data_IF_463622773280
#
_entry.id   IF_463622773280
#
_cell.length_a   1.000
_cell.length_b   1.000
_cell.length_c   1.000
_cell.angle_alpha   90.00
_cell.angle_beta   90.00
_cell.angle_gamma   90.00
#
_symmetry.space_group_name_H-M   'P 1'
#
loop_
_entity.id
_entity.type
_entity.pdbx_description
1 polymer ?
#
# COMPACT_ATOMS: atom_id res chain seq x y z
N UNK A 1 25.02 23.41 38.10
CA UNK A 1 23.44 23.51 37.30
C UNK A 1 23.60 23.45 36.00
N UNK A 2 23.96 24.90 35.62
CA UNK A 2 23.35 25.06 34.25
C UNK A 2 24.40 24.47 33.45
N UNK A 3 25.87 23.84 33.22
CA UNK A 3 26.07 22.87 32.65
C UNK A 3 25.90 22.05 31.70
N UNK A 4 25.00 21.30 32.87
CA UNK A 4 24.23 20.04 33.14
C UNK A 4 22.84 19.74 31.80
N UNK A 5 22.40 21.45 32.20
CA UNK A 5 20.93 21.36 31.22
C UNK A 5 20.85 21.59 30.06
N UNK A 6 22.60 22.77 29.80
CA UNK A 6 22.76 22.72 28.25
C UNK A 6 22.83 21.28 27.11
N UNK A 7 24.10 20.35 28.46
CA UNK A 7 23.91 19.10 27.40
C UNK A 7 22.88 18.15 27.58
N UNK A 8 21.90 18.31 28.03
CA UNK A 8 20.93 17.79 27.77
C UNK A 8 20.25 18.18 26.86
N UNK A 9 19.81 19.73 26.50
CA UNK A 9 19.17 20.23 25.52
C UNK A 9 20.07 20.06 24.27
N UNK A 10 21.05 19.96 23.67
CA UNK A 10 21.46 19.98 22.78
C UNK A 10 21.93 17.95 22.53
N UNK A 11 21.64 17.27 23.34
CA UNK A 11 21.61 15.72 23.16
C UNK A 11 19.78 15.55 22.55
N UNK A 12 19.20 16.07 22.97
CA UNK A 12 17.45 15.80 22.53
C UNK A 12 17.45 16.33 21.07
N UNK A 13 18.30 17.14 20.14
CA UNK A 13 18.18 18.15 19.45
C UNK A 13 18.36 16.61 18.42
N UNK A 14 19.40 15.91 18.53
CA UNK A 14 20.13 14.89 17.31
C UNK A 14 19.32 13.33 17.77
N UNK A 15 18.43 13.88 18.26
CA UNK A 15 18.01 12.34 18.42
C UNK A 15 16.51 12.83 17.85
N UNK A 16 15.99 13.96 17.31
CA UNK A 16 14.66 14.10 16.20
C UNK A 16 15.18 13.99 14.83
N UNK A 17 16.41 13.58 14.44
CA UNK A 17 16.88 13.48 12.99
C UNK A 17 16.92 11.79 12.57
N UNK A 18 16.26 11.46 13.27
CA UNK A 18 16.10 9.34 12.91
C UNK A 18 14.97 10.17 11.29
N UNK A 19 14.83 10.27 10.41
CA UNK A 19 14.65 9.78 9.01
C UNK A 19 14.33 8.45 8.78
N UNK A 20 13.26 7.91 9.73
CA UNK A 20 12.13 6.54 10.16
C UNK A 20 11.63 6.28 8.45
N UNK A 21 12.10 6.94 7.60
CA UNK A 21 11.25 6.53 6.05
C UNK A 21 11.99 6.10 5.25
N UNK A 22 12.07 5.32 4.44
CA UNK A 22 12.86 3.95 3.26
C UNK A 22 12.34 5.42 2.40
N UNK A 23 13.67 5.80 1.38
CA UNK A 23 13.04 6.39 0.07
C UNK A 23 12.32 5.26 -0.99
N UNK A 24 11.05 5.94 -1.56
CA UNK A 24 10.65 4.76 -2.77
C UNK A 24 11.93 4.21 -3.82
N UNK A 25 11.60 3.27 -3.92
CA UNK A 25 11.80 3.21 -5.38
C UNK A 25 10.77 2.04 -6.91
N UNK A 26 10.03 3.57 -7.05
CA UNK A 26 9.16 2.98 -8.04
C UNK A 26 9.93 1.96 -9.28
N UNK A 27 9.05 1.32 -10.11
CA UNK A 27 9.40 0.65 -10.84
C UNK A 27 8.91 1.64 -12.28
N UNK A 28 9.35 1.61 -13.58
CA UNK A 28 8.92 2.06 -14.75
C UNK A 28 8.10 1.50 -15.49
N UNK A 29 6.70 2.69 -15.58
CA UNK A 29 5.53 1.32 -15.89
C UNK A 29 5.92 1.19 -17.29
N UNK A 30 6.29 2.11 -17.83
CA UNK A 30 6.93 1.48 -19.75
C UNK A 30 8.43 1.44 -19.51
N UNK A 31 8.92 -0.03 -20.16
CA UNK A 31 10.28 -0.09 -20.54
C UNK A 31 10.35 -0.54 -21.82
N UNK A 32 11.73 -0.46 -22.51
CA UNK A 32 12.19 -1.02 -23.36
C UNK A 32 11.92 -2.40 -23.91
N UNK A 33 11.36 -2.60 -24.82
CA UNK A 33 10.85 -4.11 -25.13
C UNK A 33 10.00 -4.87 -24.86
N UNK A 34 8.54 -3.95 -24.01
CA UNK A 34 7.75 -4.56 -23.67
C UNK A 34 7.01 -5.08 -24.90
N UNK A 35 6.69 -3.95 -26.03
CA UNK A 35 5.95 -4.22 -27.00
C UNK A 35 6.54 -5.64 -27.86
N UNK A 36 7.93 -6.07 -27.62
CA UNK A 36 8.28 -7.14 -28.02
C UNK A 36 8.42 -8.78 -27.21
N UNK A 37 7.42 -8.39 -26.15
CA UNK A 37 7.35 -9.96 -25.42
C UNK A 37 6.15 -10.57 -26.15
N UNK A 38 6.50 -11.39 -25.51
CA UNK A 38 5.42 -12.69 -25.96
C UNK A 38 4.09 -12.92 -24.99
N UNK A 39 3.33 -13.58 -25.14
CA UNK A 39 2.05 -13.95 -23.92
C UNK A 39 2.40 -14.27 -23.60
N UNK A 40 3.83 -15.26 -22.90
CA UNK A 40 4.62 -16.01 -21.90
C UNK A 40 5.41 -15.45 -21.08
N UNK A 41 5.92 -14.32 -21.89
CA UNK A 41 6.79 -13.38 -21.07
C UNK A 41 6.11 -12.77 -20.63
N UNK A 42 4.83 -11.95 -20.88
CA UNK A 42 4.08 -11.29 -20.34
C UNK A 42 3.25 -11.83 -18.87
N UNK A 43 2.97 -12.74 -19.67
CA UNK A 43 1.93 -13.31 -18.20
C UNK A 43 2.82 -13.94 -17.02
N UNK A 44 4.90 -14.08 -17.33
CA UNK A 44 5.42 -14.23 -16.53
C UNK A 44 5.91 -12.63 -15.59
N UNK A 45 5.70 -11.97 -16.19
CA UNK A 45 5.54 -11.00 -15.62
C UNK A 45 4.85 -10.08 -14.96
N UNK A 46 3.97 -9.96 -15.27
CA UNK A 46 2.37 -10.04 -14.93
C UNK A 46 2.32 -10.25 -13.43
N UNK A 47 2.78 -11.89 -13.47
CA UNK A 47 2.76 -12.64 -12.29
C UNK A 47 3.79 -12.50 -10.94
N UNK A 48 5.11 -11.57 -11.62
CA UNK A 48 5.78 -11.49 -11.12
C UNK A 48 6.16 -10.16 -10.19
N UNK A 49 5.03 -9.35 -10.94
CA UNK A 49 4.19 -8.08 -10.74
C UNK A 49 3.15 -8.27 -9.57
N UNK A 50 2.53 -9.13 -9.65
CA UNK A 50 1.84 -9.34 -8.43
C UNK A 50 2.27 -9.88 -7.24
N UNK A 51 3.33 -10.72 -7.37
CA UNK A 51 3.85 -10.84 -5.93
C UNK A 51 4.62 -10.21 -5.48
N UNK A 52 5.28 -8.93 -6.06
CA UNK A 52 5.14 -7.54 -5.59
C UNK A 52 4.62 -6.65 -5.21
N UNK A 53 2.96 -6.46 -5.71
CA UNK A 53 1.92 -5.90 -5.05
C UNK A 53 1.67 -6.77 -3.73
N UNK A 54 1.45 -7.81 -3.43
CA UNK A 54 1.16 -8.62 -2.48
C UNK A 54 2.09 -8.77 -1.46
N UNK A 55 3.19 -8.45 -1.56
CA UNK A 55 4.40 -7.82 -0.60
C UNK A 55 4.24 -6.50 0.12
N UNK A 56 4.03 -5.35 -0.84
CA UNK A 56 3.57 -4.05 -0.32
C UNK A 56 2.42 -4.47 0.36
N UNK A 57 1.38 -5.24 -0.45
CA UNK A 57 -0.22 -4.85 0.59
C UNK A 57 0.31 -5.94 1.90
N UNK A 58 -0.52 -5.29 2.93
CA UNK A 58 -0.25 -6.52 4.52
C UNK A 58 -0.71 -7.40 4.18
N UNK A 59 0.08 -8.35 4.08
CA UNK A 59 -0.43 -10.01 4.12
C UNK A 59 -1.74 -10.44 5.24
N UNK A 60 -2.63 -10.74 4.05
CA UNK A 60 -3.43 -11.60 4.70
C UNK A 60 -3.42 -13.23 4.92
N UNK A 61 -3.81 -13.67 6.15
CA UNK A 61 -4.30 -15.31 6.16
C UNK A 61 -4.83 -15.24 4.67
N UNK A 62 -4.98 -16.91 4.41
CA UNK A 62 -5.47 -16.94 2.88
C UNK A 62 -6.80 -16.97 2.88
N UNK A 63 -7.57 -16.36 2.93
CA UNK A 63 -9.16 -16.24 2.87
C UNK A 63 -9.38 -15.05 2.22
N UNK A 64 -9.31 -15.76 1.07
CA UNK A 64 -10.04 -14.77 -0.36
C UNK A 64 -11.39 -14.66 -0.08
N UNK A 65 -11.56 -13.63 -1.15
CA UNK A 65 -12.54 -12.67 -1.70
C UNK A 65 -13.08 -11.46 -1.28
N UNK A 66 -12.48 -11.01 0.34
CA UNK A 66 -12.83 -10.27 0.90
C UNK A 66 -11.60 -9.03 0.68
N UNK A 67 -10.46 -8.60 -0.21
CA UNK A 67 -9.56 -8.06 -0.25
C UNK A 67 -9.91 -6.31 0.47
N UNK A 68 -10.79 -6.15 0.20
CA UNK A 68 -11.38 -4.33 0.46
C UNK A 68 -11.57 -4.55 1.98
N UNK A 69 -12.56 -5.40 2.70
CA UNK A 69 -13.20 -6.13 3.86
C UNK A 69 -11.78 -6.32 4.75
N UNK A 70 -10.83 -6.88 3.96
CA UNK A 70 -9.88 -7.64 4.73
C UNK A 70 -8.92 -6.58 5.07
N UNK A 71 -8.60 -5.34 3.94
CA UNK A 71 -7.88 -4.20 4.18
C UNK A 71 -8.02 -3.06 5.53
N UNK A 72 -9.76 -3.03 5.07
CA UNK A 72 -10.47 -2.41 6.31
C UNK A 72 -10.18 -3.15 7.86
N UNK A 73 -10.43 -4.84 7.81
CA UNK A 73 -10.48 -5.01 9.02
C UNK A 73 -8.82 -5.15 9.96
N UNK A 74 -8.17 -5.09 8.83
CA UNK A 74 -6.76 -5.18 9.59
C UNK A 74 -6.19 -3.59 9.82
N UNK A 75 -6.86 -2.88 9.14
CA UNK A 75 -6.08 -1.28 9.28
C UNK A 75 -7.11 -0.78 10.59
N UNK A 76 -8.11 -1.25 10.87
CA UNK A 76 -9.04 -0.67 12.74
C UNK A 76 -7.43 -1.20 13.44
N UNK A 77 -6.67 -2.19 13.78
CA UNK A 77 -5.74 -2.48 14.83
C UNK A 77 -4.85 -1.51 15.45
N UNK A 78 -3.85 -1.15 14.28
CA UNK A 78 -3.10 -0.67 14.41
C UNK A 78 -2.50 1.23 13.71
N UNK A 79 -2.60 2.30 14.04
CA UNK A 79 -2.94 3.60 13.58
C UNK A 79 -1.28 4.19 13.55
N UNK A 80 -0.35 3.03 14.03
CA UNK A 80 0.99 2.92 14.09
C UNK A 80 1.69 2.38 12.98
N UNK A 81 1.08 1.04 12.25
CA UNK A 81 1.86 0.43 11.48
C UNK A 81 1.59 0.94 9.97
N UNK A 82 0.61 1.94 10.14
CA UNK A 82 0.31 2.33 8.94
C UNK A 82 0.69 3.98 8.31
N UNK A 83 1.68 4.35 9.04
CA UNK A 83 2.51 5.63 9.30
C UNK A 83 3.65 5.67 8.12
N UNK A 84 4.10 4.28 8.12
CA UNK A 84 5.13 3.59 7.44
C UNK A 84 4.81 3.57 5.84
N UNK A 85 3.28 2.55 5.62
CA UNK A 85 2.75 2.88 4.30
C UNK A 85 2.45 3.96 3.12
N UNK A 86 2.59 5.10 4.05
CA UNK A 86 2.05 6.59 3.83
C UNK A 86 2.86 6.98 2.74
N UNK A 87 3.93 6.79 2.22
CA UNK A 87 4.63 7.32 1.66
C UNK A 87 5.79 6.40 0.49
N UNK A 88 6.51 5.72 0.75
CA UNK A 88 6.89 4.92 0.07
C UNK A 88 6.52 3.48 -0.79
N UNK A 89 5.82 2.97 0.39
CA UNK A 89 5.45 1.88 -0.01
C UNK A 89 3.81 1.80 -0.78
N UNK A 90 3.39 3.44 -0.71
CA UNK A 90 2.25 3.81 -1.62
C UNK A 90 2.54 3.76 -2.79
N UNK A 91 3.85 4.58 -3.09
CA UNK A 91 4.26 5.17 -4.42
C UNK A 91 4.79 3.85 -5.65
N UNK A 92 5.57 2.85 -4.38
CA UNK A 92 5.68 1.51 -5.02
C UNK A 92 4.69 0.96 -5.70
N UNK A 93 3.44 0.89 -4.94
CA UNK A 93 2.26 0.27 -5.24
C UNK A 93 1.58 0.59 -6.55
N UNK A 94 1.39 1.92 -6.46
CA UNK A 94 1.33 2.83 -7.65
C UNK A 94 2.07 2.41 -8.97
N UNK A 95 3.67 2.80 -8.53
CA UNK A 95 4.00 1.97 -9.49
C UNK A 95 3.79 1.06 -10.48
N UNK A 96 4.14 -0.29 -9.52
CA UNK A 96 3.59 -1.10 -9.67
C UNK A 96 2.59 -1.52 -10.31
N UNK A 97 1.11 -1.15 -9.46
CA UNK A 97 -0.25 -1.45 -10.53
C UNK A 97 -0.39 -0.46 -12.08
N UNK A 98 0.38 0.62 -11.89
CA UNK A 98 0.32 1.29 -13.38
C UNK A 98 1.12 0.54 -14.60
N UNK A 99 2.26 0.00 -14.41
CA UNK A 99 2.93 -1.26 -14.69
C UNK A 99 2.27 -2.51 -15.17
N UNK A 100 1.54 -3.20 -14.14
CA UNK A 100 0.65 -4.15 -14.24
C UNK A 100 -0.35 -3.59 -15.64
N UNK A 101 -1.06 -2.91 -15.34
CA UNK A 101 -2.15 -2.19 -16.27
C UNK A 101 -1.14 -1.86 -17.49
N UNK A 102 -0.24 -1.55 -17.83
CA UNK A 102 0.51 -0.83 -19.13
C UNK A 102 0.50 -2.75 -19.79
N UNK A 103 1.20 -3.64 -18.77
CA UNK A 103 1.52 -4.95 -19.61
C UNK A 103 0.33 -5.52 -20.13
N UNK A 104 -1.01 -5.14 -18.92
CA UNK A 104 -2.46 -6.29 -19.55
C UNK A 104 -2.71 -5.32 -20.72
N UNK A 105 -2.75 -3.80 -21.05
CA UNK A 105 -3.10 -3.45 -22.14
C UNK A 105 -2.41 -3.92 -23.24
N UNK A 106 -0.95 -4.21 -23.75
CA UNK A 106 0.09 -5.23 -24.33
C UNK A 106 -0.86 -6.54 -24.55
N UNK A 107 -1.25 -6.86 -23.71
CA UNK A 107 -1.64 -8.46 -23.51
C UNK A 107 -2.90 -8.16 -24.25
N UNK A 108 -3.95 -7.44 -23.84
CA UNK A 108 -4.85 -7.57 -24.95
C UNK A 108 -4.68 -7.09 -26.13
N UNK A 109 -3.90 -6.29 -26.45
CA UNK A 109 -3.54 -5.93 -27.53
C UNK A 109 -3.04 -7.18 -28.95
N UNK A 110 -2.37 -8.27 -28.08
CA UNK A 110 -1.87 -9.08 -28.68
C UNK A 110 -2.46 -10.19 -28.78
N UNK A 111 -3.68 -9.88 -27.98
CA UNK A 111 -4.99 -11.18 -27.52
C UNK A 111 -4.80 -12.39 -27.17
N UNK A 112 -3.69 -12.14 -25.68
CA UNK A 112 -2.85 -13.36 -24.82
C UNK A 112 -4.25 -13.25 -24.08
N UNK A 113 -4.66 -14.46 -23.64
CA UNK A 113 -5.61 -15.11 -22.60
C UNK A 113 -4.89 -15.36 -21.03
N UNK A 114 -4.96 -13.86 -20.69
CA UNK A 114 -4.30 -14.02 -19.47
C UNK A 114 -5.33 -13.60 -18.77
N UNK A 115 -5.31 -13.98 -17.04
CA UNK A 115 -6.69 -13.84 -16.18
C UNK A 115 -5.84 -11.97 -15.46
N UNK A 116 -6.54 -11.07 -15.85
CA UNK A 116 -6.35 -9.96 -15.34
C UNK A 116 -7.11 -9.76 -13.88
N UNK A 117 -6.59 -9.25 -12.86
CA UNK A 117 -6.64 -9.22 -11.56
C UNK A 117 -6.83 -7.66 -11.34
N UNK A 118 -8.24 -7.01 -11.02
CA UNK A 118 -7.81 -5.59 -10.49
C UNK A 118 -7.63 -5.19 -9.21
N UNK A 119 -6.65 -4.37 -9.12
CA UNK A 119 -5.98 -3.58 -7.83
C UNK A 119 -6.77 -2.25 -7.91
N UNK A 120 -7.35 -1.94 -6.65
CA UNK A 120 -7.48 -0.46 -6.87
C UNK A 120 -6.56 0.38 -6.67
N UNK A 121 -6.71 1.53 -6.49
CA UNK A 121 -5.90 2.63 -6.42
C UNK A 121 -5.52 2.86 -4.96
N UNK A 122 -4.36 3.32 -4.82
CA UNK A 122 -4.14 3.92 -3.23
C UNK A 122 -5.30 4.96 -3.12
N UNK A 123 -5.60 5.77 -3.88
CA UNK A 123 -6.71 6.78 -3.08
C UNK A 123 -8.20 5.77 -2.96
N UNK A 124 -8.35 5.09 -3.57
CA UNK A 124 -9.65 3.89 -3.49
C UNK A 124 -9.33 3.36 -2.00
N UNK A 125 -8.21 3.02 -1.61
CA UNK A 125 -7.91 1.94 -0.48
C UNK A 125 -7.89 3.30 0.69
N UNK A 126 -7.60 4.53 0.32
CA UNK A 126 -7.78 5.76 1.58
C UNK A 126 -9.06 5.63 1.67
N UNK A 127 -10.27 5.97 0.92
CA UNK A 127 -11.10 6.45 1.01
C UNK A 127 -12.08 5.27 1.48
N UNK A 128 -11.69 4.11 1.29
CA UNK A 128 -12.64 2.94 1.83
C UNK A 128 -12.44 2.76 3.74
N UNK A 129 -10.96 3.43 3.55
CA UNK A 129 -10.46 3.17 5.00
C UNK A 129 -10.57 4.75 5.65
N UNK A 130 -10.85 5.57 5.49
CA UNK A 130 -11.67 6.69 6.41
C UNK A 130 -13.00 6.66 6.51
N UNK A 131 -13.76 5.78 5.37
CA UNK A 131 -14.90 5.35 5.44
C UNK A 131 -15.37 4.18 6.73
N UNK A 132 -14.43 3.37 6.87
CA UNK A 132 -14.53 2.08 8.01
C UNK A 132 -14.00 2.66 9.13
N UNK A 133 -13.26 4.29 9.48
CA UNK A 133 -13.05 4.46 10.27
C UNK A 133 -14.51 5.48 10.70
N UNK A 134 -15.03 5.92 10.29
CA UNK A 134 -16.25 6.49 10.38
C UNK A 134 -17.36 6.09 10.69
N UNK A 135 -17.15 4.26 10.09
CA UNK A 135 -18.37 3.41 10.61
C UNK A 135 -17.99 3.05 12.17
N UNK A 136 -16.93 2.70 12.29
CA UNK A 136 -16.30 2.62 13.66
C UNK A 136 -16.51 3.22 14.63
N UNK A 137 -16.42 5.05 14.37
CA UNK A 137 -16.47 5.54 15.23
C UNK A 137 -17.89 5.97 15.56
N UNK A 138 -19.23 6.13 14.36
CA UNK A 138 -20.45 5.96 14.91
C UNK A 138 -20.76 4.76 15.63
N UNK A 139 -20.42 3.62 15.48
CA UNK A 139 -21.20 2.49 16.18
C UNK A 139 -20.00 3.04 17.95
N UNK A 140 -19.17 3.07 17.65
CA UNK A 140 -18.54 3.35 19.08
C UNK A 140 -19.24 4.79 20.01
N UNK A 141 -19.87 5.22 19.46
CA UNK A 141 -21.12 6.26 19.81
C UNK A 141 -22.27 6.06 20.26
N UNK A 142 -22.92 4.74 19.61
CA UNK A 142 -24.09 4.30 19.60
C UNK A 142 -23.68 3.33 20.89
N UNK A 143 -22.86 2.57 21.14
CA UNK A 143 -22.23 1.56 22.11
C UNK A 143 -22.34 2.37 23.37
N UNK A 144 -22.40 3.58 23.37
CA UNK A 144 -21.92 4.48 24.52
C UNK A 144 -23.09 5.35 24.85
N UNK A 145 -24.44 5.33 23.99
CA UNK A 145 -25.48 5.52 24.59
C UNK A 145 -26.64 5.03 25.37
N UNK A 146 -26.55 3.37 24.82
CA UNK A 146 -27.24 2.43 25.52
C UNK A 146 -26.75 1.67 26.36
N UNK A 147 -26.30 2.62 27.13
CA UNK A 147 -25.03 2.47 28.49
C UNK A 147 -25.54 3.47 30.02
N UNK A 148 -26.75 3.98 29.65
CA UNK A 148 -27.10 5.12 30.38
C UNK A 148 -29.12 4.59 30.53
#
# INVERSE_FOLDING_TARGET
MRKATITFLTAAVFTLSACGGRTANPVMVNQYGDQNKNCKALEFEMTSIQGEIQRLLPKKDKTGKNVALGVAGWFLIVPWFFMDFKNAEATEYEAYRQRYNHLGAIAMGKNCSLNMEEYPSVEEMRAAYEEAQKEEREESSQGTLDRD
#
